data_IF_920587914331
#
_entry.id   IF_920587914331
#
_cell.length_a   1.000
_cell.length_b   1.000
_cell.length_c   1.000
_cell.angle_alpha   90.00
_cell.angle_beta   90.00
_cell.angle_gamma   90.00
#
_symmetry.space_group_name_H-M   'P 1'
#
loop_
_entity.id
_entity.type
_entity.pdbx_description
1 polymer ?
#
# COMPACT_ATOMS: atom_id res chain seq x y z
N UNK A 1 -12.84 -2.15 -6.47
CA UNK A 1 -12.56 -3.42 -7.13
C UNK A 1 -12.75 -3.53 -8.77
N UNK A 2 -13.66 -3.92 -9.07
CA UNK A 2 -13.82 -4.06 -10.41
C UNK A 2 -12.88 -3.39 -11.20
N UNK A 3 -12.60 -2.03 -11.51
CA UNK A 3 -11.93 -1.63 -12.27
C UNK A 3 -10.40 -1.95 -11.96
N UNK A 4 -9.51 -2.39 -10.66
CA UNK A 4 -8.66 -2.52 -10.71
C UNK A 4 -8.47 -4.14 -11.27
N UNK A 5 -9.41 -5.03 -10.97
CA UNK A 5 -9.34 -6.52 -11.69
C UNK A 5 -9.54 -6.36 -13.02
N UNK A 6 -10.24 -5.23 -13.73
CA UNK A 6 -10.41 -5.51 -15.46
C UNK A 6 -8.72 -4.71 -15.97
N UNK A 7 -8.09 -3.27 -14.91
CA UNK A 7 -6.99 -3.34 -15.27
C UNK A 7 -5.75 -4.11 -15.00
N UNK A 8 -5.49 -5.06 -13.94
CA UNK A 8 -4.39 -6.01 -14.28
C UNK A 8 -4.89 -7.00 -15.17
N UNK A 9 -6.20 -7.75 -15.18
CA UNK A 9 -6.79 -8.49 -16.51
C UNK A 9 -5.87 -8.51 -17.60
N UNK A 10 -5.97 -6.69 -18.04
CA UNK A 10 -5.55 -6.24 -19.68
C UNK A 10 -3.98 -6.16 -19.13
N UNK A 11 -3.24 -6.55 -18.23
CA UNK A 11 -2.11 -6.07 -18.23
C UNK A 11 -1.07 -8.02 -18.09
N UNK A 12 -1.95 -8.87 -18.75
CA UNK A 12 -1.34 -9.95 -18.03
C UNK A 12 0.40 -10.79 -18.85
N UNK A 13 0.36 -9.35 -19.92
CA UNK A 13 1.37 -9.58 -21.00
C UNK A 13 2.85 -8.36 -20.67
N UNK A 14 2.22 -7.73 -19.50
CA UNK A 14 2.90 -6.48 -18.79
C UNK A 14 4.28 -6.84 -18.40
N UNK A 15 5.07 -5.89 -18.77
CA UNK A 15 6.57 -5.96 -18.36
C UNK A 15 6.38 -6.01 -16.71
N UNK A 16 5.58 -5.80 -15.67
CA UNK A 16 5.59 -4.82 -14.42
C UNK A 16 3.98 -4.07 -14.24
N UNK A 17 3.71 -4.26 -12.86
CA UNK A 17 2.85 -3.25 -12.55
C UNK A 17 3.01 -2.17 -11.45
N UNK A 18 2.89 -0.99 -11.59
CA UNK A 18 3.07 0.38 -10.75
C UNK A 18 1.99 0.93 -9.72
N UNK A 19 1.92 0.10 -8.98
CA UNK A 19 0.62 1.35 -8.00
C UNK A 19 0.96 2.67 -7.65
N UNK A 20 0.39 3.29 -7.90
CA UNK A 20 0.67 5.10 -7.63
C UNK A 20 0.12 5.36 -6.41
N UNK A 21 0.42 5.07 -5.50
CA UNK A 21 -0.01 5.67 -3.63
C UNK A 21 -0.03 6.68 -2.99
N UNK A 22 0.60 7.97 -4.08
CA UNK A 22 1.17 9.08 -3.46
C UNK A 22 -0.39 9.61 -3.59
N UNK A 23 -0.22 10.63 -2.46
CA UNK A 23 -1.76 11.63 -1.91
C UNK A 23 -2.50 10.79 -1.62
N UNK A 24 -2.11 9.46 -1.43
CA UNK A 24 -3.42 8.31 -1.16
C UNK A 24 -3.57 7.95 0.19
N UNK A 25 -5.03 8.70 1.14
CA UNK A 25 -4.81 8.72 2.81
C UNK A 25 -5.44 7.60 3.22
N UNK A 26 -5.11 6.75 2.02
CA UNK A 26 -5.99 5.19 2.86
C UNK A 26 -7.24 4.75 2.00
N UNK A 27 -7.77 4.26 2.97
CA UNK A 27 -9.98 3.55 3.02
C UNK A 27 -9.88 2.77 3.32
N UNK A 28 -10.60 1.80 2.50
CA UNK A 28 -11.22 0.05 3.27
C UNK A 28 -10.07 -1.01 3.23
N UNK A 29 -9.59 -1.20 4.40
CA UNK A 29 -8.68 -2.06 4.20
C UNK A 29 -9.22 -3.66 3.50
N UNK A 30 -10.37 -3.68 3.31
CA UNK A 30 -10.72 -4.50 2.83
C UNK A 30 -10.41 -4.96 1.23
N UNK A 31 -10.25 -3.52 0.66
CA UNK A 31 -9.75 -3.43 -0.31
C UNK A 31 -7.61 -3.91 -1.03
N UNK A 32 -7.66 -3.44 0.18
CA UNK A 32 -5.72 -4.05 -0.30
C UNK A 32 -6.11 -5.11 -0.11
N UNK A 33 -6.45 -6.41 0.84
CA UNK A 33 -6.28 -7.75 0.85
C UNK A 33 -6.85 -8.36 -0.48
N UNK A 34 -7.95 -7.50 -1.04
CA UNK A 34 -8.61 -8.05 -2.32
C UNK A 34 -7.32 -7.78 -3.29
N UNK A 35 -6.71 -6.75 -3.49
CA UNK A 35 -5.92 -5.89 -4.58
C UNK A 35 -4.46 -7.30 -4.45
N UNK A 36 -4.14 -7.50 -2.90
CA UNK A 36 -2.80 -8.38 -2.82
C UNK A 36 -3.46 -9.97 -3.39
N UNK A 37 -4.13 -10.22 -3.23
CA UNK A 37 -4.85 -11.92 -3.96
C UNK A 37 -4.91 -11.93 -5.29
N UNK A 38 -5.06 -10.65 -6.14
CA UNK A 38 -4.81 -10.67 -7.58
C UNK A 38 -3.62 -10.61 -7.87
N UNK A 39 -2.62 -10.22 -6.91
CA UNK A 39 -1.25 -9.90 -7.17
C UNK A 39 -0.24 -11.22 -6.42
N UNK A 40 -0.65 -12.38 -5.83
CA UNK A 40 -0.55 -13.13 -5.17
C UNK A 40 -0.61 -14.77 -5.56
N UNK A 41 0.17 -15.27 -5.90
CA UNK A 41 -0.23 -16.93 -6.06
C UNK A 41 -0.25 -17.81 -4.91
N UNK A 42 -0.04 -17.28 -3.54
CA UNK A 42 -0.47 -17.98 -2.08
C UNK A 42 -0.94 -16.99 -1.31
N UNK A 43 -1.83 -17.74 0.11
CA UNK A 43 -2.32 -16.90 0.61
C UNK A 43 -1.18 -16.16 1.39
N UNK A 44 -2.01 -14.90 2.44
CA UNK A 44 -0.83 -14.71 2.70
C UNK A 44 -1.60 -13.64 4.03
N UNK A 45 -0.87 -12.31 4.08
CA UNK A 45 -1.72 -11.47 5.26
C UNK A 45 -0.41 -10.16 4.96
N UNK A 46 -1.24 -9.49 4.76
CA UNK A 46 -0.53 -7.75 4.84
C UNK A 46 -0.48 -7.09 5.95
N UNK A 47 -0.96 -7.70 7.14
CA UNK A 47 -0.51 -8.08 8.69
C UNK A 47 -1.67 -7.61 9.45
N UNK A 48 -1.70 -7.19 10.80
CA UNK A 48 -2.60 -7.51 11.56
C UNK A 48 -2.69 -6.20 12.42
N UNK A 49 -4.51 -5.94 12.73
CA UNK A 49 -5.03 -5.11 13.19
C UNK A 49 -5.41 -5.65 14.45
N UNK A 50 -4.81 -5.00 16.10
CA UNK A 50 -4.61 -6.02 17.42
C UNK A 50 -5.68 -4.37 18.12
N UNK A 51 -6.51 -4.97 18.44
CA UNK A 51 -8.19 -4.62 18.95
C UNK A 51 -7.55 -4.46 20.43
N UNK A 52 -8.01 -3.90 22.06
CA UNK A 52 -8.11 -4.44 23.30
C UNK A 52 -8.50 -6.12 23.70
N UNK A 53 -9.51 -6.40 22.81
CA UNK A 53 -9.98 -7.66 23.70
C UNK A 53 -9.89 -8.70 21.99
N UNK A 54 -9.00 -8.28 20.87
CA UNK A 54 -9.70 -9.63 19.44
C UNK A 54 -8.37 -8.73 18.66
N UNK A 55 -8.22 -9.28 17.80
CA UNK A 55 -6.85 -9.52 17.02
C UNK A 55 -7.59 -9.59 15.44
N UNK A 56 -7.39 -9.29 13.98
CA UNK A 56 -7.97 -9.49 12.98
C UNK A 56 -6.58 -9.04 12.19
N UNK A 57 -6.79 -10.35 11.38
CA UNK A 57 -5.37 -10.49 10.20
C UNK A 57 -6.05 -9.68 8.89
N UNK A 58 -5.26 -8.82 8.04
CA UNK A 58 -5.83 -8.19 6.85
C UNK A 58 -4.79 -9.41 5.76
N UNK A 59 -5.86 -10.67 5.84
CA UNK A 59 -5.16 -11.87 4.99
C UNK A 59 -5.82 -11.67 3.33
N UNK A 60 -5.67 -12.45 2.79
CA UNK A 60 -5.64 -12.20 1.10
C UNK A 60 -5.65 -13.71 0.74
N UNK A 61 -6.30 -13.91 -0.13
CA UNK A 61 -6.44 -15.60 -0.47
C UNK A 61 -6.24 -14.95 -2.44
N UNK A 62 -5.41 -16.01 -2.67
CA UNK A 62 -4.91 -15.96 -4.67
C UNK A 62 -6.52 -15.87 -5.11
N UNK A 63 -6.16 -15.08 -6.04
CA UNK A 63 -7.80 -15.08 -7.23
C UNK A 63 -7.32 -16.19 -8.65
N UNK A 64 -8.27 -16.55 -8.87
CA UNK A 64 -7.80 -16.98 -10.86
C UNK A 64 -7.28 -15.82 -11.19
N UNK A 65 -6.34 -16.15 -11.73
CA UNK A 65 -5.54 -15.57 -13.20
C UNK A 65 -4.56 -14.38 -12.23
N UNK A 66 -4.10 -14.44 -11.39
CA UNK A 66 -3.27 -13.57 -10.51
C UNK A 66 -1.99 -13.20 -10.95
N UNK A 67 -1.67 -11.91 -11.38
CA UNK A 67 -0.72 -11.17 -11.78
C UNK A 67 0.43 -12.06 -10.97
N UNK A 68 1.58 -12.46 -11.87
CA UNK A 68 2.71 -13.11 -11.56
C UNK A 68 4.28 -11.95 -11.72
N UNK A 69 4.11 -11.49 -12.61
CA UNK A 69 5.27 -10.23 -13.07
C UNK A 69 5.44 -9.27 -11.56
N UNK A 70 6.86 -8.53 -12.18
CA UNK A 70 7.17 -7.95 -10.96
C UNK A 70 5.87 -6.56 -10.64
N UNK A 71 5.74 -5.95 -9.46
CA UNK A 71 5.26 -5.02 -8.86
C UNK A 71 5.94 -3.84 -7.90
N UNK A 72 5.67 -3.12 -8.81
CA UNK A 72 6.43 -1.69 -7.57
C UNK A 72 5.44 -0.51 -6.81
N UNK A 73 5.48 -0.43 -6.04
CA UNK A 73 4.22 0.27 -5.43
C UNK A 73 4.95 1.71 -5.27
N UNK A 74 5.03 2.99 -5.49
CA UNK A 74 5.44 3.83 -5.61
C UNK A 74 4.31 5.13 -4.04
N UNK A 75 5.20 5.92 -2.82
CA UNK A 75 4.25 6.06 -1.79
C UNK A 75 5.37 7.73 -1.71
N UNK A 76 4.82 8.56 -1.00
CA UNK A 76 5.20 9.73 -0.49
C UNK A 76 4.58 9.97 1.15
N UNK A 77 5.50 11.12 2.02
CA UNK A 77 4.65 11.85 2.97
C UNK A 77 3.11 11.55 2.94
N UNK A 78 2.07 11.66 2.13
CA UNK A 78 0.74 11.78 2.29
C UNK A 78 0.38 10.36 1.73
N UNK A 79 0.94 9.39 1.57
CA UNK A 79 0.67 8.19 1.83
C UNK A 79 0.18 6.96 3.29
N UNK A 80 -1.12 7.27 3.76
CA UNK A 80 -1.32 6.93 5.05
C UNK A 80 -2.18 5.93 4.77
N UNK A 81 -2.48 4.87 5.91
CA UNK A 81 -3.23 4.02 6.45
C UNK A 81 -3.67 2.92 6.07
N UNK A 82 -4.99 2.60 5.25
CA UNK A 82 -5.03 1.24 4.00
C UNK A 82 -3.73 1.35 3.30
N UNK A 83 -3.18 2.63 2.26
CA UNK A 83 -1.99 2.50 1.77
C UNK A 83 -1.11 1.78 2.30
N UNK A 84 -0.53 2.35 3.47
CA UNK A 84 0.64 2.43 4.21
C UNK A 84 0.56 0.57 4.73
N UNK A 85 -0.60 -0.19 5.03
CA UNK A 85 -1.06 -1.28 5.26
C UNK A 85 -0.66 -2.07 3.94
N UNK A 86 -1.42 -1.80 3.06
CA UNK A 86 -0.86 -2.45 1.25
C UNK A 86 0.83 -2.44 1.10
N UNK A 87 1.00 -1.30 1.26
CA UNK A 87 2.48 -1.09 0.21
C UNK A 87 3.46 -1.57 1.21
N UNK A 88 3.78 -1.37 3.15
CA UNK A 88 4.25 -2.17 4.32
C UNK A 88 4.25 -3.97 4.04
N UNK A 89 3.13 -4.07 3.94
CA UNK A 89 2.43 -5.55 4.05
C UNK A 89 2.40 -6.40 2.65
N UNK A 90 2.90 -5.75 1.20
CA UNK A 90 3.25 -6.68 0.13
C UNK A 90 4.54 -5.92 0.24
N UNK A 91 5.76 -5.24 0.81
CA UNK A 91 6.58 -5.31 0.71
C UNK A 91 7.42 -6.15 1.71
N UNK A 92 6.99 -6.41 2.62
CA UNK A 92 7.49 -7.40 3.84
C UNK A 92 7.07 -8.40 3.49
N UNK A 93 6.48 -9.31 2.76
CA UNK A 93 5.80 -10.78 2.10
C UNK A 93 7.17 -10.91 0.39
N UNK A 94 7.27 -9.81 0.38
CA UNK A 94 8.37 -9.43 -0.98
C UNK A 94 7.84 -9.78 -2.24
N UNK A 95 6.83 -9.44 -2.38
CA UNK A 95 5.74 -9.27 -3.24
C UNK A 95 5.62 -7.76 -4.14
N UNK A 96 6.05 -6.61 -3.94
CA UNK A 96 6.24 -5.87 -4.32
C UNK A 96 7.43 -5.02 -3.88
N UNK A 97 8.26 -3.96 -4.47
CA UNK A 97 9.37 -3.11 -4.35
C UNK A 97 8.83 -1.99 -3.96
N UNK A 98 9.50 -1.05 -2.69
CA UNK A 98 8.47 0.22 -2.99
C UNK A 98 9.80 1.06 -2.94
N UNK A 99 9.06 1.98 -3.83
CA UNK A 99 9.70 3.38 -4.36
C UNK A 99 9.11 4.70 -3.67
N UNK A 100 9.91 5.90 -3.60
CA UNK A 100 9.48 7.34 -2.89
C UNK A 100 10.06 7.57 -2.19
N UNK A 101 9.23 8.25 -0.98
CA UNK A 101 9.61 8.94 0.56
C UNK A 101 8.69 7.79 1.52
N UNK A 102 9.45 8.08 2.46
CA UNK A 102 8.68 7.69 3.83
C UNK A 102 7.29 7.76 3.60
N UNK A 103 6.11 6.79 4.13
CA UNK A 103 5.03 7.06 4.15
C UNK A 103 4.98 8.23 5.33
N UNK A 104 3.61 8.60 5.18
CA UNK A 104 2.61 9.22 6.52
C UNK A 104 2.93 8.58 8.30
N UNK A 105 3.21 7.53 8.43
CA UNK A 105 3.06 6.66 9.90
C UNK A 105 1.68 6.70 10.39
N UNK A 106 0.68 6.96 9.53
CA UNK A 106 -0.82 7.16 10.15
C UNK A 106 -1.78 6.30 9.61
N UNK A 107 -1.30 4.77 10.55
CA UNK A 107 -1.69 3.42 10.10
C UNK A 107 -2.76 2.98 11.31
N UNK A 108 -2.83 4.00 12.67
CA UNK A 108 -3.81 3.56 13.38
C UNK A 108 -5.34 3.14 12.75
N UNK A 109 -5.94 2.07 13.06
CA UNK A 109 -7.18 2.04 12.44
C UNK A 109 -8.65 2.91 13.40
N UNK A 110 -9.31 3.65 12.58
CA UNK A 110 -9.85 4.51 13.51
C UNK A 110 -11.33 4.06 13.17
N UNK A 111 -12.32 4.70 14.21
CA UNK A 111 -13.74 5.33 13.86
C UNK A 111 -14.21 6.48 14.35
N UNK A 112 -15.05 7.04 13.46
CA UNK A 112 -15.67 8.00 14.03
C UNK A 112 -17.09 7.95 14.80
N UNK A 113 -17.27 8.81 15.92
CA UNK A 113 -18.16 8.38 16.62
C UNK A 113 -19.08 10.04 16.33
N UNK A 114 -20.49 10.26 17.00
CA UNK A 114 -21.29 11.61 17.01
C UNK A 114 -21.56 11.42 18.76
N UNK A 115 -21.09 12.45 19.02
CA UNK A 115 -21.02 12.93 20.31
C UNK A 115 -22.79 13.80 20.61
N UNK A 116 -23.21 13.55 21.79
CA UNK A 116 -24.27 14.40 22.14
C UNK A 116 -24.78 15.76 21.44
N UNK A 117 -23.38 16.42 21.25
CA UNK A 117 -23.52 17.38 20.86
C UNK A 117 -23.44 18.07 19.57
N UNK A 118 -23.94 16.83 18.72
CA UNK A 118 -23.54 16.63 17.36
C UNK A 118 -22.27 16.48 16.93
N UNK A 119 -20.92 17.40 17.33
CA UNK A 119 -19.61 16.83 16.87
C UNK A 119 -19.12 15.60 16.11
N UNK A 120 -18.49 15.11 15.55
CA UNK A 120 -17.70 14.22 15.16
C UNK A 120 -16.56 13.81 16.09
N UNK A 121 -16.29 12.53 16.42
CA UNK A 121 -15.15 12.42 17.20
C UNK A 121 -14.41 11.52 16.64
N UNK A 122 -13.12 11.57 15.70
CA UNK A 122 -12.11 10.17 15.57
C UNK A 122 -11.66 9.94 16.20
N UNK A 123 -11.34 8.77 16.59
CA UNK A 123 -10.23 7.81 17.49
C UNK A 123 -9.68 6.72 17.26
N UNK A 124 -8.63 6.18 17.48
CA UNK A 124 -8.34 4.76 17.13
C UNK A 124 -8.57 4.18 18.05
N UNK A 125 -8.98 2.37 17.64
CA UNK A 125 -9.61 1.48 17.88
C UNK A 125 -8.60 0.60 18.45
N UNK A 126 -7.55 0.72 17.47
CA UNK A 126 -6.53 -0.72 17.32
C UNK A 126 -4.95 0.02 17.00
N UNK A 127 -3.74 -0.85 17.12
CA UNK A 127 -2.56 -0.52 16.71
C UNK A 127 -2.64 -1.47 15.57
N UNK A 128 -1.92 -1.20 14.28
CA UNK A 128 -1.70 -2.00 13.18
C UNK A 128 -0.08 -2.37 13.27
N UNK A 129 0.29 -3.69 12.61
CA UNK A 129 1.93 -4.51 12.66
C UNK A 129 1.54 -4.92 11.17
N UNK A 130 2.33 -4.60 10.54
CA UNK A 130 3.29 -5.40 9.17
C UNK A 130 3.29 -6.87 9.78
N UNK A 131 3.52 -7.97 8.90
CA UNK A 131 3.08 -9.13 8.94
C UNK A 131 4.77 -9.68 9.78
N UNK A 132 5.79 -8.69 9.45
CA UNK A 132 6.92 -8.99 10.12
C UNK A 132 6.95 -8.60 11.50
N UNK A 133 5.85 -8.01 12.09
CA UNK A 133 5.31 -7.25 13.32
C UNK A 133 5.88 -5.72 13.46
N UNK A 134 5.88 -5.28 13.26
CA UNK A 134 6.87 -4.01 12.73
C UNK A 134 5.24 -2.88 12.94
N UNK A 135 5.50 -2.28 13.90
CA UNK A 135 4.44 -0.83 13.98
C UNK A 135 4.71 0.42 12.86
N UNK A 136 3.16 0.32 11.86
CA UNK A 136 3.46 1.33 11.09
C UNK A 136 3.74 3.01 11.88
N UNK A 137 2.69 3.16 12.81
CA UNK A 137 2.57 3.99 13.24
C UNK A 137 3.64 4.98 13.76
N UNK A 138 3.37 6.37 13.85
CA UNK A 138 5.15 7.62 13.93
C UNK A 138 6.23 6.59 13.05
N UNK A 139 6.19 6.28 12.11
CA UNK A 139 7.20 5.26 11.48
C UNK A 139 6.95 6.03 9.98
N UNK A 140 6.11 5.24 9.52
CA UNK A 140 5.53 4.73 8.30
C UNK A 140 6.17 3.86 7.63
N UNK A 141 5.97 3.25 6.20
CA UNK A 141 6.63 2.27 4.97
C UNK A 141 7.95 2.98 4.59
N UNK A 142 8.97 2.74 5.42
CA UNK A 142 10.29 3.40 4.65
C UNK A 142 10.40 2.55 2.57
N UNK A 143 10.53 3.21 1.42
CA UNK A 143 10.79 2.77 0.72
C UNK A 143 11.74 1.72 0.50
N UNK A 144 12.43 0.51 -0.08
CA UNK A 144 13.25 -0.06 -0.66
C UNK A 144 14.18 1.14 -1.49
N UNK A 145 13.65 1.73 -1.95
CA UNK A 145 14.48 2.72 -2.97
C UNK A 145 13.77 4.53 -2.88
N UNK A 146 14.66 4.83 -1.59
CA UNK A 146 14.13 6.45 -1.66
C UNK A 146 14.68 7.39 -2.99
N UNK A 147 13.69 7.97 -3.19
CA UNK A 147 13.42 8.83 -4.55
C UNK A 147 12.44 9.90 -4.39
N UNK A 148 13.56 11.32 -3.97
CA UNK A 148 12.58 12.54 -3.61
C UNK A 148 12.04 13.26 -4.59
N UNK A 149 10.93 13.86 -4.34
CA UNK A 149 10.38 14.64 -5.79
C UNK A 149 11.94 15.71 -5.97
N UNK A 150 11.78 16.28 -7.32
CA UNK A 150 12.57 17.20 -8.38
C UNK A 150 12.16 17.80 -8.69
N UNK A 151 11.84 19.27 -8.44
CA UNK A 151 10.76 20.31 -8.60
C UNK A 151 11.61 20.37 -10.26
N UNK A 152 12.83 21.00 -10.29
CA UNK A 152 13.00 21.17 -11.85
C UNK A 152 12.80 20.09 -12.92
N UNK A 153 12.84 18.75 -12.51
CA UNK A 153 12.47 17.64 -13.23
C UNK A 153 10.85 17.29 -13.33
N UNK A 154 10.03 17.67 -12.48
CA UNK A 154 8.92 18.52 -12.38
C UNK A 154 8.51 18.88 -13.50
N UNK A 155 8.93 20.41 -13.59
CA UNK A 155 8.69 21.92 -14.27
C UNK A 155 8.88 21.34 -15.68
N UNK A 156 9.78 20.74 -16.38
CA UNK A 156 10.15 19.93 -17.58
C UNK A 156 9.63 18.44 -17.75
N UNK A 157 8.72 18.62 -17.18
CA UNK A 157 7.66 17.24 -17.37
C UNK A 157 8.45 15.82 -16.82
N UNK A 158 8.86 15.90 -16.13
CA UNK A 158 9.70 14.49 -16.03
C UNK A 158 9.04 14.18 -14.37
N UNK A 159 8.46 12.99 -14.11
CA UNK A 159 8.44 12.37 -12.88
C UNK A 159 9.62 11.08 -12.29
N UNK A 160 10.35 11.73 -11.41
CA UNK A 160 11.79 11.38 -11.10
C UNK A 160 11.37 9.76 -10.67
N UNK A 161 10.48 9.67 -10.15
CA UNK A 161 9.94 8.89 -8.67
C UNK A 161 9.06 7.73 -10.12
N UNK A 162 8.15 8.59 -10.65
CA UNK A 162 7.64 7.33 -12.03
C UNK A 162 9.03 6.60 -12.80
N UNK A 163 9.63 7.40 -13.02
CA UNK A 163 10.82 6.81 -13.79
C UNK A 163 12.04 6.27 -13.50
N UNK A 164 11.73 5.91 -12.00
CA UNK A 164 12.30 5.28 -11.20
C UNK A 164 11.85 3.90 -10.94
N UNK A 165 10.74 3.77 -11.07
CA UNK A 165 9.81 2.88 -10.91
C UNK A 165 9.71 1.83 -12.59
N UNK A 166 9.75 2.76 -13.34
CA UNK A 166 9.47 2.35 -14.71
C UNK A 166 11.06 1.42 -14.98
N UNK A 167 12.29 1.92 -14.91
CA UNK A 167 13.73 1.63 -14.58
C UNK A 167 13.70 0.16 -13.99
N UNK A 168 13.39 -0.36 -12.62
CA UNK A 168 13.43 -0.87 -11.81
C UNK A 168 12.89 -2.34 -12.16
N UNK A 169 11.74 -2.01 -13.03
CA UNK A 169 10.47 -3.14 -13.95
C UNK A 169 11.31 -3.49 -15.03
N UNK A 170 12.45 -2.54 -15.50
CA UNK A 170 13.21 -2.91 -17.13
C UNK A 170 14.32 -3.96 -16.35
N UNK A 171 15.06 -4.12 -15.22
CA UNK A 171 16.21 -4.32 -14.79
C UNK A 171 16.23 -5.76 -13.71
N UNK A 172 14.69 -6.00 -13.31
CA UNK A 172 14.48 -7.50 -12.53
C UNK A 172 13.81 -8.39 -13.88
N UNK A 173 14.74 -8.22 -15.34
CA UNK A 173 13.95 -9.56 -16.44
C UNK A 173 14.95 -10.25 -16.09
#
# INVERSE_FOLDING_TARGET
MAKVRTAIGECRDCAGLIFDLRGNPGGVGGIASGIAGLLSSSEGSLGTMKMRSTQLKFAFFPQPESFKGPVVIIIDGSSASTSEVFAGGMQEIGRAKIIGETSMGAALPSIFQKLPTGALFQFAIADFKTPKGILVEGRGVIPDLEVRWNRKALLSGHDSQLDAAIKLLQTDK
#
